data_IF_844288718254
#
_entry.id   IF_844288718254
#
_cell.length_a   1.000
_cell.length_b   1.000
_cell.length_c   1.000
_cell.angle_alpha   90.00
_cell.angle_beta   90.00
_cell.angle_gamma   90.00
#
_symmetry.space_group_name_H-M   'P 1'
#
loop_
_entity.id
_entity.type
_entity.pdbx_description
1 polymer ?
#
# COMPACT_ATOMS: atom_id res chain seq x y z
N UNK A 1 -20.93 -10.89 24.12
CA UNK A 1 -20.02 -11.03 22.82
C UNK A 1 -20.14 -11.61 21.98
N UNK A 2 -19.70 -11.28 20.81
CA UNK A 2 -19.60 -12.21 19.41
C UNK A 2 -19.34 -13.17 19.02
N UNK A 3 -19.86 -14.57 18.34
CA UNK A 3 -19.65 -15.53 18.43
C UNK A 3 -18.17 -15.88 17.43
N UNK A 4 -17.08 -16.29 18.72
CA UNK A 4 -15.73 -16.54 17.48
C UNK A 4 -15.66 -17.36 16.98
N UNK A 5 -16.63 -18.06 16.71
CA UNK A 5 -17.03 -19.50 15.82
C UNK A 5 -17.35 -18.89 14.19
N UNK A 6 -18.02 -17.69 14.43
CA UNK A 6 -18.46 -16.97 13.06
C UNK A 6 -17.47 -16.32 12.59
N UNK A 7 -16.41 -15.54 13.54
CA UNK A 7 -15.01 -14.62 12.72
C UNK A 7 -14.19 -15.96 12.23
N UNK A 8 -14.01 -17.15 13.10
CA UNK A 8 -13.35 -18.06 12.49
C UNK A 8 -13.65 -18.68 11.01
N UNK A 9 -14.97 -18.66 10.84
CA UNK A 9 -15.66 -18.81 9.17
C UNK A 9 -14.92 -17.97 8.33
N UNK A 10 -15.19 -16.40 8.80
CA UNK A 10 -14.48 -15.35 8.30
C UNK A 10 -13.27 -15.69 7.66
N UNK A 11 -12.24 -15.58 8.54
CA UNK A 11 -10.47 -15.86 8.66
C UNK A 11 -10.49 -16.83 7.68
N UNK A 12 -11.69 -17.88 7.59
CA UNK A 12 -10.99 -19.52 7.21
C UNK A 12 -9.78 -19.90 7.91
N UNK A 13 -10.28 -20.28 8.96
CA UNK A 13 -9.08 -20.58 10.13
C UNK A 13 -10.24 -21.02 11.22
N UNK A 14 -10.24 -22.44 11.88
CA UNK A 14 -10.58 -22.92 13.09
C UNK A 14 -8.69 -22.95 14.00
N UNK A 15 -9.05 -22.16 15.08
CA UNK A 15 -7.98 -22.40 15.88
C UNK A 15 -7.67 -23.14 16.61
N UNK A 16 -6.80 -23.91 16.65
CA UNK A 16 -6.26 -25.08 17.64
C UNK A 16 -5.93 -24.18 19.18
N UNK A 17 -5.87 -23.41 19.31
CA UNK A 17 -5.40 -22.15 20.65
C UNK A 17 -6.37 -21.45 20.53
N UNK A 18 -7.86 -21.43 20.57
CA UNK A 18 -8.67 -19.99 20.91
C UNK A 18 -8.40 -19.32 21.52
N UNK A 19 -7.38 -19.31 22.98
CA UNK A 19 -6.48 -18.02 23.43
C UNK A 19 -5.91 -17.28 22.49
N UNK A 20 -5.33 -17.48 21.36
CA UNK A 20 -4.40 -16.89 20.13
C UNK A 20 -5.27 -15.67 19.78
N UNK A 21 -6.59 -16.36 19.41
CA UNK A 21 -7.77 -15.24 18.47
C UNK A 21 -8.43 -13.96 19.69
N UNK A 22 -8.55 -14.44 20.99
CA UNK A 22 -8.84 -13.47 22.02
C UNK A 22 -7.93 -13.28 22.31
N UNK A 23 -6.44 -13.07 22.11
CA UNK A 23 -5.29 -11.98 22.34
C UNK A 23 -5.41 -11.03 21.74
N UNK A 24 -5.38 -11.52 20.15
CA UNK A 24 -5.58 -10.89 18.71
C UNK A 24 -6.47 -9.97 18.73
N UNK A 25 -7.90 -10.20 19.42
CA UNK A 25 -8.92 -9.35 19.75
C UNK A 25 -8.65 -8.18 20.95
N UNK A 26 -8.09 -8.37 21.39
CA UNK A 26 -8.01 -7.53 22.56
C UNK A 26 -7.38 -6.53 23.05
N UNK A 27 -7.88 -5.28 23.40
CA UNK A 27 -6.88 -4.26 23.05
C UNK A 27 -6.25 -3.76 24.74
N UNK A 28 -5.42 -3.05 24.54
CA UNK A 28 -4.51 -2.89 25.39
C UNK A 28 -5.28 -2.19 26.73
N UNK A 29 -6.22 -1.45 26.84
CA UNK A 29 -6.93 -0.75 27.57
C UNK A 29 -7.77 -1.87 28.33
N UNK A 30 -7.82 -3.19 28.04
CA UNK A 30 -8.01 -3.93 28.75
C UNK A 30 -7.16 -4.85 30.01
N UNK A 31 -7.39 -4.39 30.76
CA UNK A 31 -6.28 -5.18 32.36
C UNK A 31 -5.84 -6.44 32.32
N UNK A 32 -4.35 -6.48 32.46
CA UNK A 32 -3.66 -8.11 32.13
C UNK A 32 -2.77 -7.73 30.66
N UNK A 33 -1.94 -8.60 30.78
CA UNK A 33 -0.43 -8.87 29.60
C UNK A 33 -1.19 -9.50 28.56
N UNK A 34 -2.07 -9.60 28.48
CA UNK A 34 -2.86 -10.63 27.18
C UNK A 34 -3.53 -10.01 26.08
N UNK A 35 -2.96 -8.93 25.92
CA UNK A 35 -3.41 -8.24 24.61
C UNK A 35 -2.65 -8.26 23.42
N UNK A 36 -3.17 -7.65 22.40
CA UNK A 36 -3.29 -7.56 21.10
C UNK A 36 -1.70 -6.97 20.46
N UNK A 37 -0.79 -6.31 21.11
CA UNK A 37 0.57 -5.39 20.54
C UNK A 37 1.84 -6.65 19.75
N UNK A 38 1.85 -7.96 20.75
CA UNK A 38 2.80 -8.40 20.75
C UNK A 38 2.39 -9.67 19.18
N UNK A 39 1.44 -9.57 18.57
CA UNK A 39 0.50 -10.16 17.94
C UNK A 39 0.75 -9.15 17.27
N UNK A 40 0.52 -7.99 16.94
CA UNK A 40 0.65 -7.33 16.19
C UNK A 40 1.91 -6.55 15.71
N UNK A 41 2.68 -6.42 16.34
CA UNK A 41 4.45 -6.63 16.14
C UNK A 41 4.87 -7.63 15.24
N UNK A 42 4.26 -9.35 15.58
CA UNK A 42 4.55 -10.01 14.91
C UNK A 42 3.67 -10.28 13.48
N UNK A 43 2.50 -9.94 13.27
CA UNK A 43 1.65 -9.93 12.30
C UNK A 43 2.43 -9.04 11.03
N UNK A 44 2.69 -7.73 11.60
CA UNK A 44 3.44 -6.70 10.41
C UNK A 44 4.38 -7.30 9.83
N UNK A 45 5.29 -7.72 10.45
CA UNK A 45 6.58 -8.24 9.41
C UNK A 45 6.11 -9.54 8.86
N UNK A 46 5.15 -10.64 9.34
CA UNK A 46 4.81 -11.53 8.72
C UNK A 46 3.98 -10.91 6.97
N UNK A 47 3.10 -9.95 7.25
CA UNK A 47 2.76 -9.14 6.17
C UNK A 47 3.44 -8.73 5.43
N UNK A 48 4.50 -7.67 5.76
CA UNK A 48 5.46 -7.82 5.11
C UNK A 48 6.43 -8.57 4.36
N UNK A 49 6.44 -9.78 4.52
CA UNK A 49 7.28 -10.58 4.46
C UNK A 49 6.43 -11.37 2.82
N UNK A 50 4.57 -11.18 3.12
CA UNK A 50 3.78 -11.79 2.63
C UNK A 50 3.53 -11.07 1.06
N UNK A 51 3.69 -9.91 1.31
CA UNK A 51 3.22 -8.63 0.21
C UNK A 51 4.68 -8.71 -0.62
N UNK A 52 5.50 -8.44 -0.03
CA UNK A 52 7.03 -8.17 -0.83
C UNK A 52 7.27 -9.03 -0.95
N UNK A 53 6.92 -10.66 -0.85
CA UNK A 53 7.31 -11.80 -1.94
C UNK A 53 6.33 -11.81 -3.01
N UNK A 54 4.91 -11.67 -2.79
CA UNK A 54 4.26 -11.82 -4.15
C UNK A 54 4.23 -10.51 -4.92
N UNK A 55 4.83 -9.18 -4.31
CA UNK A 55 4.95 -8.48 -5.16
C UNK A 55 6.17 -8.89 -6.23
N UNK A 56 7.31 -9.35 -5.28
CA UNK A 56 8.98 -9.70 -5.99
C UNK A 56 8.50 -10.62 -7.43
N UNK A 57 7.34 -11.54 -7.35
CA UNK A 57 6.84 -12.48 -7.94
C UNK A 57 6.12 -12.07 -9.49
N UNK A 58 5.37 -10.98 -9.06
CA UNK A 58 4.22 -10.68 -10.15
C UNK A 58 4.69 -9.52 -11.03
N UNK A 59 5.82 -8.71 -10.15
CA UNK A 59 6.86 -7.87 -11.08
C UNK A 59 8.14 -8.17 -11.21
N UNK A 60 9.00 -9.11 -12.42
CA UNK A 60 10.26 -9.29 -11.93
C UNK A 60 10.73 -8.80 -12.26
N UNK A 61 10.39 -7.47 -13.37
CA UNK A 61 11.76 -6.51 -13.68
C UNK A 61 10.95 -5.43 -13.39
N UNK A 62 10.31 -5.07 -12.19
CA UNK A 62 10.24 -3.74 -11.86
C UNK A 62 11.56 -3.82 -10.96
N UNK A 63 11.93 -2.33 -11.31
CA UNK A 63 12.62 -2.28 -10.36
C UNK A 63 12.54 -2.03 -8.43
N UNK A 64 13.69 -1.53 -7.61
CA UNK A 64 13.04 -1.50 -6.25
C UNK A 64 12.20 -0.33 -5.84
N UNK A 65 12.58 0.73 -6.52
CA UNK A 65 11.55 1.93 -5.99
C UNK A 65 10.39 1.60 -5.85
N UNK A 66 9.99 1.18 -7.35
CA UNK A 66 8.51 0.79 -7.38
C UNK A 66 8.01 -0.30 -7.26
N UNK A 67 8.59 -1.49 -6.73
CA UNK A 67 8.31 -2.39 -5.83
C UNK A 67 7.97 -1.63 -4.61
N UNK A 68 8.58 -0.89 -3.80
CA UNK A 68 8.82 -0.30 -2.30
C UNK A 68 7.17 0.79 -2.20
N UNK A 69 6.61 1.39 -3.46
CA UNK A 69 5.72 1.94 -3.60
C UNK A 69 4.67 1.48 -3.77
N UNK A 70 4.34 0.30 -4.29
CA UNK A 70 2.97 -0.86 -4.23
C UNK A 70 3.53 -1.19 -3.18
N UNK A 71 4.75 -1.71 -2.62
CA UNK A 71 4.43 -1.45 -0.88
C UNK A 71 3.47 -1.39 0.02
N UNK A 72 4.19 0.05 -0.03
CA UNK A 72 3.87 0.22 0.71
C UNK A 72 2.16 0.99 0.95
N UNK A 73 1.50 1.11 -0.20
CA UNK A 73 0.36 1.43 -0.26
C UNK A 73 -0.59 0.12 0.09
N UNK A 74 0.15 -1.31 -0.03
CA UNK A 74 -0.79 -2.34 0.37
C UNK A 74 -0.93 -2.76 1.93
N UNK A 75 0.60 -1.96 2.88
CA UNK A 75 0.93 -2.60 4.00
C UNK A 75 0.20 -1.07 4.93
N UNK A 76 -0.25 -0.03 4.58
CA UNK A 76 -0.01 1.52 5.47
C UNK A 76 -1.46 0.65 5.81
N UNK A 77 -1.73 1.48 7.09
CA UNK A 77 -2.99 1.61 7.71
C UNK A 77 -4.14 1.78 7.88
N UNK A 78 -4.18 2.74 6.38
CA UNK A 78 -5.21 2.91 6.17
C UNK A 78 -5.89 1.64 5.17
N UNK A 79 -5.06 0.83 4.05
CA UNK A 79 -5.29 -0.43 4.08
C UNK A 79 -5.65 -1.65 4.83
N UNK A 80 -5.41 -1.55 5.74
CA UNK A 80 -5.17 -2.89 7.09
C UNK A 80 -6.63 -2.40 8.11
N UNK A 81 -6.98 -0.93 7.90
CA UNK A 81 -8.29 -0.52 8.53
C UNK A 81 -9.04 -0.76 7.71
N UNK A 82 -8.81 -0.57 6.48
CA UNK A 82 -10.35 -1.15 5.18
C UNK A 82 -10.44 -2.72 4.80
N UNK A 83 -9.54 -3.31 5.36
CA UNK A 83 -9.64 -4.79 5.32
C UNK A 83 -10.48 -5.13 6.96
N UNK A 84 -9.67 -4.84 7.83
CA UNK A 84 -10.42 -5.23 9.27
C UNK A 84 -12.36 -4.76 9.12
N UNK A 85 -12.48 -3.54 8.55
CA UNK A 85 -13.54 -3.25 8.34
C UNK A 85 -14.65 -4.08 7.39
N UNK A 86 -13.71 -4.66 6.54
CA UNK A 86 -14.35 -5.59 5.45
C UNK A 86 -14.23 -6.62 6.36
N UNK A 87 -14.24 -7.38 7.23
CA UNK A 87 -14.82 -8.70 7.91
C UNK A 87 -14.73 -8.54 9.21
N UNK A 88 -15.92 -6.94 9.28
CA UNK A 88 -16.16 -6.91 10.76
C UNK A 88 -15.39 -6.96 11.92
N UNK A 89 -14.26 -6.93 12.01
CA UNK A 89 -13.50 -7.26 13.14
C UNK A 89 -13.61 -6.25 14.33
N UNK A 90 -14.17 -4.97 13.94
CA UNK A 90 -14.58 -3.90 15.23
C UNK A 90 -15.95 -4.89 16.11
N UNK A 91 -16.97 -5.41 15.52
CA UNK A 91 -17.75 -6.04 16.27
C UNK A 91 -17.10 -7.52 17.45
N UNK A 92 -16.50 -7.64 16.98
CA UNK A 92 -15.36 -9.07 18.01
C UNK A 92 -14.40 -8.45 19.09
N UNK A 93 -13.62 -7.40 18.52
CA UNK A 93 -12.88 -6.97 19.54
C UNK A 93 -13.55 -6.73 20.79
N UNK A 94 -12.68 -6.62 22.22
CA UNK A 94 -12.59 -6.80 23.70
C UNK A 94 -11.99 -5.13 24.07
N UNK A 95 -12.50 -4.08 24.61
CA UNK A 95 -11.79 -3.25 24.93
C UNK A 95 -12.79 -2.67 26.36
N UNK A 96 -11.82 -1.74 26.95
CA UNK A 96 -12.79 -0.65 28.33
C UNK A 96 -13.67 0.22 27.81
N UNK A 97 -14.41 -0.14 28.81
CA UNK A 97 -15.42 1.01 28.48
C UNK A 97 -15.33 2.75 28.04
N UNK A 98 -13.99 2.97 28.60
CA UNK A 98 -13.91 4.11 28.60
C UNK A 98 -13.33 4.02 26.87
N UNK A 99 -12.78 3.35 26.58
CA UNK A 99 -12.02 3.09 25.21
C UNK A 99 -12.99 3.02 23.97
N UNK A 100 -14.35 2.64 24.39
CA UNK A 100 -15.46 2.09 23.78
C UNK A 100 -16.09 3.52 23.44
N UNK A 101 -16.12 4.32 24.85
CA UNK A 101 -16.99 5.48 25.03
C UNK A 101 -16.15 6.42 24.20
N UNK A 102 -15.24 6.33 24.03
CA UNK A 102 -14.27 7.37 22.81
C UNK A 102 -14.24 6.87 21.63
N UNK A 103 -14.95 6.17 21.35
CA UNK A 103 -15.30 5.42 19.88
C UNK A 103 -13.94 4.59 19.15
N UNK A 104 -12.85 3.33 20.09
CA UNK A 104 -11.92 3.26 19.74
C UNK A 104 -12.35 1.97 19.00
N UNK A 105 -13.43 1.61 18.85
CA UNK A 105 -13.95 0.30 17.45
C UNK A 105 -13.84 1.07 16.31
N UNK A 106 -14.22 2.17 16.20
CA UNK A 106 -13.83 2.92 14.76
C UNK A 106 -12.86 3.40 14.51
N UNK A 107 -11.66 3.76 15.27
CA UNK A 107 -10.49 4.39 15.06
C UNK A 107 -9.62 3.67 13.90
N UNK A 108 -9.01 4.05 13.18
CA UNK A 108 -8.50 3.17 11.97
C UNK A 108 -7.31 2.71 12.72
N UNK A 109 -6.20 3.36 13.29
CA UNK A 109 -5.40 3.12 13.87
C UNK A 109 -5.64 1.43 14.87
N UNK A 110 -6.28 1.59 15.71
CA UNK A 110 -6.96 0.35 16.40
C UNK A 110 -7.79 -1.05 15.68
N UNK A 111 -8.31 -0.81 14.24
CA UNK A 111 -8.72 -1.25 12.89
C UNK A 111 -7.38 -1.95 12.82
N UNK A 112 -6.45 -0.92 12.46
CA UNK A 112 -5.01 -1.78 11.81
C UNK A 112 -4.47 -2.55 12.73
N UNK A 113 -4.17 -2.04 13.89
CA UNK A 113 -3.48 -2.99 15.22
C UNK A 113 -4.11 -4.16 15.23
N UNK A 114 -5.56 -4.39 15.32
CA UNK A 114 -6.16 -5.68 15.44
C UNK A 114 -5.95 -6.39 14.30
N UNK A 115 -6.09 -6.07 12.76
CA UNK A 115 -5.69 -6.94 11.63
C UNK A 115 -4.35 -7.64 11.72
N UNK A 116 -3.05 -6.55 12.05
CA UNK A 116 -2.00 -7.27 12.37
C UNK A 116 -1.87 -8.31 13.05
N UNK A 117 -2.57 -8.22 14.25
CA UNK A 117 -2.91 -9.00 15.77
C UNK A 117 -3.12 -10.63 14.95
N UNK A 118 -4.43 -10.20 14.11
CA UNK A 118 -5.19 -11.46 13.39
C UNK A 118 -4.02 -11.80 12.56
N UNK A 119 -3.37 -11.79 11.76
CA UNK A 119 -2.10 -12.38 11.01
C UNK A 119 -0.97 -12.75 11.52
N UNK A 120 -0.89 -12.08 12.86
CA UNK A 120 0.21 -12.79 13.53
C UNK A 120 -0.41 -14.24 14.46
N UNK A 121 -1.74 -13.98 14.78
CA UNK A 121 -2.15 -15.12 15.56
C UNK A 121 -2.54 -16.39 14.50
N UNK A 122 -2.96 -15.81 13.33
CA UNK A 122 -3.39 -17.01 12.19
C UNK A 122 -1.55 -17.45 11.92
N UNK A 123 -0.85 -16.85 11.78
CA UNK A 123 0.64 -17.75 11.62
C UNK A 123 1.40 -18.31 12.79
N UNK A 124 0.83 -17.97 14.45
CA UNK A 124 1.08 -18.79 15.01
C UNK A 124 0.28 -20.27 15.49
N UNK A 125 -0.73 -20.17 14.65
CA UNK A 125 -1.70 -21.68 14.70
C UNK A 125 -1.61 -22.18 13.90
N UNK A 126 -1.57 -22.05 12.82
CA UNK A 126 -1.77 -22.28 11.17
C UNK A 126 -0.43 -21.85 10.74
N UNK A 127 0.49 -21.44 10.97
CA UNK A 127 1.89 -21.35 10.11
C UNK A 127 2.07 -20.47 9.09
N UNK A 128 2.98 -20.46 8.04
CA UNK A 128 3.12 -19.38 7.30
C UNK A 128 2.12 -19.26 5.62
N UNK A 129 1.74 -20.27 5.86
CA UNK A 129 0.73 -20.77 4.64
C UNK A 129 -0.71 -20.69 5.00
N UNK A 130 -1.10 -20.73 6.48
CA UNK A 130 -2.62 -20.08 6.39
C UNK A 130 -1.97 -18.78 6.87
N UNK A 131 -1.59 -17.65 6.93
CA UNK A 131 -1.44 -16.36 7.21
C UNK A 131 -1.22 -15.88 5.63
N UNK A 132 -0.40 -16.09 4.72
CA UNK A 132 -0.52 -16.18 4.03
C UNK A 132 -2.26 -16.47 2.77
N UNK A 133 -2.75 -17.08 3.33
CA UNK A 133 -3.85 -17.56 2.43
C UNK A 133 -5.19 -16.51 3.17
N UNK A 134 -5.15 -16.27 3.95
CA UNK A 134 -5.55 -14.89 4.75
C UNK A 134 -5.70 -13.25 4.07
N UNK A 135 -3.95 -13.37 4.37
CA UNK A 135 -3.79 -11.89 3.48
C UNK A 135 -4.15 -12.07 1.63
N UNK A 136 -3.72 -13.16 0.99
CA UNK A 136 -4.24 -12.95 -0.35
C UNK A 136 -5.09 -12.92 -0.42
N UNK A 137 -6.35 -13.26 0.31
CA UNK A 137 -8.31 -13.39 -0.07
C UNK A 137 -8.17 -12.15 -0.08
N UNK A 138 -7.72 -11.37 0.96
CA UNK A 138 -8.13 -9.87 1.12
C UNK A 138 -7.99 -9.09 0.58
N UNK A 139 -6.52 -9.23 0.45
CA UNK A 139 -5.96 -8.20 -0.57
C UNK A 139 -5.87 -8.52 -2.41
N UNK A 140 -6.66 -9.42 -2.65
CA UNK A 140 -6.69 -9.96 -4.12
C UNK A 140 -6.97 -8.44 -5.04
N UNK A 141 -8.28 -8.13 -4.64
CA UNK A 141 -8.07 -6.77 -5.51
C UNK A 141 -7.74 -5.49 -4.96
N UNK A 142 -6.69 -5.33 -4.05
CA UNK A 142 -5.67 -4.45 -4.20
C UNK A 142 -4.18 -4.76 -4.75
N UNK A 143 -4.03 -6.16 -4.73
CA UNK A 143 -3.17 -6.68 -5.49
C UNK A 143 -3.48 -6.31 -7.16
N UNK A 144 -4.48 -6.63 -7.65
CA UNK A 144 -5.24 -6.52 -8.93
C UNK A 144 -4.72 -5.32 -9.55
N UNK A 145 -5.16 -4.32 -8.59
CA UNK A 145 -4.92 -2.78 -8.85
C UNK A 145 -3.61 -2.39 -8.60
N UNK A 146 -2.95 -2.80 -8.11
CA UNK A 146 -1.28 -2.78 -8.12
C UNK A 146 -0.77 -3.29 -9.80
N UNK A 147 -1.61 -4.41 -10.17
CA UNK A 147 -0.94 -4.88 -11.64
C UNK A 147 -1.58 -3.93 -12.80
N UNK A 148 -2.38 -3.18 -12.39
CA UNK A 148 -2.95 -2.06 -13.45
C UNK A 148 -2.78 -0.92 -13.00
N UNK A 149 -1.76 -0.23 -12.01
CA UNK A 149 -1.39 0.96 -11.91
C UNK A 149 -0.01 1.34 -13.05
N UNK A 150 -0.10 2.20 -13.60
CA UNK A 150 1.03 2.81 -14.86
C UNK A 150 2.32 2.87 -13.82
N UNK A 151 3.61 2.44 -14.39
CA UNK A 151 4.81 2.59 -13.95
C UNK A 151 5.01 4.47 -13.55
N UNK A 152 5.69 5.32 -12.84
CA UNK A 152 5.80 6.41 -12.16
C UNK A 152 6.66 6.81 -13.53
N UNK A 153 5.70 7.62 -14.30
CA UNK A 153 5.77 8.45 -15.75
C UNK A 153 7.47 8.81 -15.72
N UNK A 154 7.87 8.90 -14.23
CA UNK A 154 9.47 9.91 -14.32
C UNK A 154 10.71 8.50 -14.29
N UNK A 155 9.92 7.66 -13.71
CA UNK A 155 11.35 6.15 -13.67
C UNK A 155 10.93 5.71 -14.64
N UNK A 156 9.53 5.38 -15.82
CA UNK A 156 9.71 5.07 -17.34
C UNK A 156 10.74 5.86 -17.70
N UNK A 157 10.26 7.46 -18.11
CA UNK A 157 11.42 8.39 -18.79
C UNK A 157 12.84 8.19 -18.56
N UNK A 158 13.25 8.02 -17.03
CA UNK A 158 14.70 7.71 -16.65
C UNK A 158 15.28 6.80 -17.38
N UNK A 159 14.26 5.46 -17.31
CA UNK A 159 14.87 4.08 -17.60
C UNK A 159 15.49 4.21 -18.90
N UNK A 160 14.15 4.47 -19.84
CA UNK A 160 13.97 4.91 -21.40
C UNK A 160 15.28 5.56 -22.22
N UNK A 161 15.31 6.50 -21.43
CA UNK A 161 16.54 7.92 -21.27
C UNK A 161 18.14 6.91 -21.06
N UNK A 162 18.34 6.60 -19.88
CA UNK A 162 19.38 5.34 -19.43
C UNK A 162 20.09 4.16 -20.54
N UNK A 163 18.87 3.95 -21.31
CA UNK A 163 18.78 2.82 -22.12
C UNK A 163 19.35 3.23 -23.28
N UNK A 164 18.65 4.42 -23.89
CA UNK A 164 19.22 5.39 -24.68
C UNK A 164 20.54 5.85 -24.94
N UNK A 165 21.39 5.91 -23.65
CA UNK A 165 22.44 7.07 -23.64
C UNK A 165 22.26 8.20 -23.15
N UNK A 166 20.92 8.78 -23.04
CA UNK A 166 20.30 9.66 -22.68
C UNK A 166 21.28 10.55 -21.91
N UNK A 167 21.17 9.77 -20.72
CA UNK A 167 21.60 10.12 -19.07
C UNK A 167 20.31 10.59 -18.72
N UNK A 168 20.17 11.26 -17.64
CA UNK A 168 19.13 11.25 -16.18
C UNK A 168 18.07 12.66 -16.43
N UNK A 169 17.15 12.43 -16.72
CA UNK A 169 16.26 13.49 -17.57
C UNK A 169 16.15 14.65 -16.51
N UNK A 170 16.47 15.73 -16.68
CA UNK A 170 16.44 16.90 -16.15
C UNK A 170 15.29 17.60 -15.80
N UNK A 171 14.93 18.07 -14.39
CA UNK A 171 14.06 18.76 -14.12
C UNK A 171 13.73 20.11 -13.76
N UNK A 172 12.99 21.40 -14.22
CA UNK A 172 13.03 22.68 -14.12
C UNK A 172 11.78 23.46 -14.01
N UNK A 173 11.73 23.71 -12.91
CA UNK A 173 10.56 25.22 -12.48
C UNK A 173 10.63 26.04 -13.35
N UNK A 174 9.32 26.20 -14.39
CA UNK A 174 9.82 27.07 -15.20
C UNK A 174 8.62 28.44 -14.96
N UNK A 175 7.95 28.24 -14.15
CA UNK A 175 6.63 29.08 -13.86
C UNK A 175 5.62 28.70 -12.34
N UNK A 176 5.76 29.43 -11.85
CA UNK A 176 4.77 29.17 -10.54
C UNK A 176 3.47 30.45 -10.57
N UNK A 177 2.52 29.95 -10.64
CA UNK A 177 1.05 30.86 -10.88
C UNK A 177 -0.18 30.26 -9.46
N UNK A 178 -0.87 31.27 -9.93
CA UNK A 178 -2.09 30.87 -9.07
C UNK A 178 -1.60 31.44 -7.33
N UNK A 179 -3.15 31.23 -6.41
CA UNK A 179 -3.08 31.58 -5.09
C UNK A 179 -2.18 30.53 -4.16
N UNK A 180 -1.55 31.17 -2.93
CA UNK A 180 -0.73 30.50 -1.97
C UNK A 180 -1.79 29.09 -1.47
N UNK A 181 -2.73 29.22 -1.51
CA UNK A 181 -3.99 27.78 -1.07
C UNK A 181 -4.46 27.00 -2.95
N UNK A 182 -3.78 27.28 -3.63
CA UNK A 182 -3.69 26.67 -4.70
C UNK A 182 -2.89 26.65 -5.85
N UNK A 183 -1.59 27.05 -5.47
CA UNK A 183 -0.77 26.97 -6.07
C UNK A 183 -0.61 26.12 -8.04
N UNK A 184 -0.42 26.67 -8.61
CA UNK A 184 -0.17 25.70 -9.91
C UNK A 184 1.39 26.15 -10.61
N UNK A 185 2.26 25.05 -10.53
CA UNK A 185 3.43 24.79 -10.97
C UNK A 185 3.87 24.49 -12.57
N UNK A 186 4.46 24.96 -13.16
CA UNK A 186 4.59 24.61 -14.31
C UNK A 186 5.79 23.90 -14.60
N UNK A 187 6.33 23.11 -15.02
CA UNK A 187 7.62 22.22 -14.97
C UNK A 187 8.14 21.92 -16.11
N UNK A 188 9.38 22.03 -16.45
CA UNK A 188 9.79 21.10 -18.28
C UNK A 188 10.71 20.50 -17.63
N UNK A 189 10.33 19.40 -18.07
CA UNK A 189 11.53 18.10 -18.01
C UNK A 189 12.50 18.05 -19.47
N UNK A 190 13.56 18.15 -19.63
CA UNK A 190 14.80 17.58 -20.97
C UNK A 190 15.25 16.85 -20.75
N UNK A 191 15.59 16.28 -21.68
CA UNK A 191 16.86 15.16 -21.92
C UNK A 191 18.13 15.53 -22.57
N UNK A 192 19.21 14.81 -22.28
CA UNK A 192 20.64 15.38 -23.56
C UNK A 192 20.71 15.67 -24.97
N UNK A 193 19.59 14.29 -25.40
CA UNK A 193 19.65 14.81 -27.43
C UNK A 193 18.58 15.78 -27.47
N UNK A 194 18.23 16.51 -26.77
CA UNK A 194 17.40 17.73 -26.66
C UNK A 194 15.78 17.78 -26.77
N UNK A 195 15.31 16.68 -26.49
CA UNK A 195 13.82 16.45 -26.35
C UNK A 195 13.40 17.17 -25.09
N UNK A 196 12.32 17.54 -24.69
CA UNK A 196 11.51 18.06 -23.48
C UNK A 196 10.11 18.64 -23.91
N UNK A 197 9.85 18.07 -22.69
CA UNK A 197 8.04 18.58 -22.39
C UNK A 197 7.54 19.64 -21.47
N UNK A 198 6.51 19.98 -21.18
CA UNK A 198 6.11 20.83 -19.66
C UNK A 198 5.12 20.24 -19.23
N UNK A 199 4.79 19.98 -17.98
CA UNK A 199 3.20 19.77 -17.50
C UNK A 199 3.22 20.11 -16.16
N UNK A 200 2.24 20.77 -16.13
CA UNK A 200 1.30 21.64 -15.47
C UNK A 200 0.39 21.14 -13.77
N UNK A 201 0.72 20.82 -12.67
CA UNK A 201 0.06 20.50 -11.69
C UNK A 201 0.15 21.14 -10.28
N UNK A 202 -1.16 20.89 -9.10
CA UNK A 202 -0.73 21.72 -8.07
C UNK A 202 0.38 21.48 -7.23
N UNK A 203 1.12 20.33 -7.42
CA UNK A 203 2.02 20.17 -6.61
C UNK A 203 3.76 20.01 -7.58
N UNK A 204 4.53 20.48 -7.28
CA UNK A 204 5.79 20.51 -7.98
C UNK A 204 6.30 18.69 -8.24
N UNK A 205 5.94 17.80 -7.27
CA UNK A 205 6.12 16.41 -7.59
C UNK A 205 5.48 16.00 -9.09
N UNK A 206 3.52 16.44 -8.62
CA UNK A 206 2.59 16.51 -10.02
C UNK A 206 2.60 17.14 -11.26
N UNK A 207 3.66 17.78 -11.24
CA UNK A 207 3.62 18.63 -12.71
C UNK A 207 5.14 18.14 -12.97
N UNK A 208 6.39 17.90 -12.44
CA UNK A 208 7.31 16.78 -12.97
C UNK A 208 6.70 15.35 -13.63
N UNK A 209 5.95 14.41 -12.99
CA UNK A 209 5.03 13.41 -13.62
C UNK A 209 4.05 14.12 -14.36
N UNK A 210 3.45 14.95 -15.12
CA UNK A 210 2.91 15.04 -16.15
C UNK A 210 3.46 15.60 -17.04
N UNK A 211 5.00 16.57 -16.73
CA UNK A 211 6.08 16.70 -18.15
C UNK A 211 6.57 15.11 -18.34
N UNK A 212 6.87 14.59 -17.39
CA UNK A 212 7.63 13.30 -17.83
C UNK A 212 6.44 12.02 -19.22
N UNK A 213 5.22 11.91 -18.50
CA UNK A 213 3.99 11.87 -19.33
C UNK A 213 4.17 12.22 -20.52
N UNK A 214 4.06 13.26 -20.76
CA UNK A 214 4.02 13.91 -21.98
C UNK A 214 5.15 14.29 -23.13
N UNK A 215 6.26 14.11 -22.24
CA UNK A 215 7.37 13.57 -23.09
C UNK A 215 7.60 12.16 -23.27
N UNK A 216 7.04 10.78 -22.60
CA UNK A 216 6.40 9.87 -23.38
C UNK A 216 5.94 9.73 -24.33
N UNK A 217 4.72 9.69 -24.38
CA UNK A 217 3.15 10.34 -25.59
C UNK A 217 4.08 10.59 -26.36
N UNK A 218 4.86 12.31 -26.58
CA UNK A 218 5.32 12.62 -27.67
C UNK A 218 6.51 11.28 -28.23
N UNK A 219 6.99 10.69 -27.68
CA UNK A 219 8.10 9.41 -28.15
C UNK A 219 7.73 8.66 -28.35
N UNK A 220 6.18 7.86 -28.20
CA UNK A 220 5.56 7.03 -28.68
C UNK A 220 4.91 7.26 -29.62
N UNK A 221 4.47 8.81 -29.98
CA UNK A 221 4.08 8.93 -31.31
C UNK A 221 5.38 8.91 -32.38
N UNK A 222 6.37 9.97 -32.44
CA UNK A 222 7.42 9.51 -33.11
C UNK A 222 7.60 8.04 -32.98
N UNK A 223 8.44 7.02 -32.43
CA UNK A 223 8.24 5.46 -32.48
C UNK A 223 7.38 5.00 -33.99
N UNK A 224 6.20 5.34 -33.61
CA UNK A 224 5.11 4.71 -34.28
C UNK A 224 5.06 5.35 -35.74
N UNK A 225 5.88 6.57 -36.12
CA UNK A 225 5.47 7.55 -37.45
C UNK A 225 6.75 6.89 -38.19
N UNK A 226 7.96 6.73 -37.60
CA UNK A 226 8.89 5.85 -38.28
C UNK A 226 8.86 4.78 -38.70
N UNK A 227 8.26 3.70 -38.03
CA UNK A 227 7.83 2.40 -38.21
C UNK A 227 6.59 2.48 -39.12
N UNK A 228 5.92 3.29 -39.85
CA UNK A 228 5.19 3.28 -40.95
C UNK A 228 5.87 3.35 -42.16
#
# INVERSE_FOLDING_TARGET
LADLKTLEVVLGHQFADAALLRQALTHPSVSGDAHYQRLEFLGDRILAAIIATQLYRLFPDMNEGDLALRYNALVRKETLATIAKRIDLATYMVMSGGEEDSGGRAKPAILADVCEAIIGALYLDGGIDMARTFVLRYWDDLLEAALTTEKDPKTTLQEWAQALGFGTPRYKEVERTGPSHAPRFTIRVSLQNGQGAQGIAGSKRGAEQDAARTLLSEIDLLEKSDNA
#
